data_IF_160720408663
#
_entry.id   IF_160720408663
#
_cell.length_a   1.000
_cell.length_b   1.000
_cell.length_c   1.000
_cell.angle_alpha   90.00
_cell.angle_beta   90.00
_cell.angle_gamma   90.00
#
_symmetry.space_group_name_H-M   'P 1'
#
loop_
_entity.id
_entity.type
_entity.pdbx_description
1 polymer ?
#
# COMPACT_ATOMS: atom_id res chain seq x y z
N UNK A 1 6.66 9.68 5.66
CA UNK A 1 6.53 8.67 5.59
C UNK A 1 6.80 7.69 4.39
N UNK A 2 7.64 7.17 3.57
CA UNK A 2 7.38 6.63 2.37
C UNK A 2 7.94 5.22 2.61
N UNK A 3 7.27 4.07 2.52
CA UNK A 3 7.81 2.61 2.74
C UNK A 3 8.26 2.17 1.41
N UNK A 4 8.65 2.91 0.62
CA UNK A 4 9.81 2.52 -0.84
C UNK A 4 10.83 2.72 -0.23
N UNK A 5 11.13 3.98 0.22
CA UNK A 5 12.96 4.73 0.95
C UNK A 5 13.22 3.67 1.74
N UNK A 6 12.24 3.58 3.19
CA UNK A 6 12.67 3.62 4.56
C UNK A 6 11.27 2.07 4.56
N UNK A 7 11.89 1.03 4.20
CA UNK A 7 10.52 -0.52 4.27
C UNK A 7 10.72 -0.94 5.82
N UNK A 8 10.39 -1.52 6.35
CA UNK A 8 10.06 -2.38 7.93
C UNK A 8 10.61 -4.01 6.76
N UNK A 9 11.53 -4.86 7.88
CA UNK A 9 11.64 -5.70 7.42
C UNK A 9 10.65 -6.90 7.17
N UNK A 10 10.85 -8.01 6.98
CA UNK A 10 10.41 -9.35 6.69
C UNK A 10 8.94 -8.76 6.24
N UNK A 11 8.17 -7.64 5.55
CA UNK A 11 6.97 -7.40 5.08
C UNK A 11 6.16 -8.46 4.68
N UNK A 12 5.29 -9.25 5.19
CA UNK A 12 4.43 -10.14 4.28
C UNK A 12 3.46 -9.97 3.13
N UNK A 13 3.09 -8.28 2.94
CA UNK A 13 3.00 -8.08 1.69
C UNK A 13 3.23 -6.76 1.99
N UNK A 14 3.30 -5.73 0.49
CA UNK A 14 3.67 -4.31 0.61
C UNK A 14 2.49 -3.21 1.16
N UNK A 15 2.65 -3.22 2.34
CA UNK A 15 1.50 -2.19 2.86
C UNK A 15 0.90 -1.30 2.19
N UNK A 16 -0.22 -0.94 2.44
CA UNK A 16 -1.24 -0.31 1.43
C UNK A 16 -2.49 0.17 2.18
N UNK A 17 -2.90 1.47 2.77
CA UNK A 17 -3.55 1.39 3.28
C UNK A 17 -4.79 2.68 2.87
N UNK A 18 -5.88 2.48 2.59
CA UNK A 18 -7.19 3.11 2.44
C UNK A 18 -7.91 3.42 2.90
N UNK A 19 -8.44 4.56 3.75
CA UNK A 19 -9.26 4.98 4.73
C UNK A 19 -10.66 4.99 3.94
N UNK A 20 -11.88 4.14 3.78
CA UNK A 20 -12.63 4.13 2.96
C UNK A 20 -13.89 4.70 4.00
N UNK A 21 -14.81 5.35 3.11
CA UNK A 21 -16.13 6.20 3.94
C UNK A 21 -16.75 5.18 4.32
N UNK A 22 -17.32 4.21 2.88
CA UNK A 22 -18.23 3.57 2.72
C UNK A 22 -18.44 1.84 3.81
N UNK A 23 -19.19 1.68 4.37
CA UNK A 23 -18.66 0.79 5.45
C UNK A 23 -18.71 -0.90 4.65
N UNK A 24 -19.91 -1.14 3.34
CA UNK A 24 -19.91 -2.43 3.08
C UNK A 24 -18.83 -2.50 2.32
N UNK A 25 -18.30 -1.74 1.38
CA UNK A 25 -16.87 -1.69 0.20
C UNK A 25 -16.00 -1.76 1.35
N UNK A 26 -15.54 -1.60 2.52
CA UNK A 26 -14.30 -1.74 3.52
C UNK A 26 -14.93 -3.10 4.03
N UNK A 27 -15.95 -3.91 4.11
CA UNK A 27 -16.40 -4.57 4.57
C UNK A 27 -15.93 -5.73 3.63
N UNK A 28 -16.29 -5.71 2.26
CA UNK A 28 -16.02 -6.53 1.06
C UNK A 28 -14.65 -6.90 0.98
N UNK A 29 -13.49 -5.30 0.94
CA UNK A 29 -12.32 -5.14 0.68
C UNK A 29 -11.60 -6.29 2.13
N UNK A 30 -12.15 -5.73 3.21
CA UNK A 30 -11.28 -6.49 4.40
C UNK A 30 -11.44 -8.00 4.18
N UNK A 31 -12.44 -8.48 3.78
CA UNK A 31 -12.70 -9.95 3.31
C UNK A 31 -11.73 -10.64 2.55
N UNK A 32 -11.78 -10.08 1.09
CA UNK A 32 -11.21 -10.56 0.00
C UNK A 32 -9.67 -9.75 0.25
N UNK A 33 -9.01 -9.59 0.68
CA UNK A 33 -7.86 -8.81 0.92
C UNK A 33 -7.02 -8.87 2.37
N UNK A 34 -7.92 -9.11 3.12
CA UNK A 34 -7.09 -9.59 4.83
C UNK A 34 -7.59 -11.15 4.72
N UNK A 35 -9.05 -11.52 5.08
CA UNK A 35 -9.46 -12.38 5.68
C UNK A 35 -8.91 -13.55 4.65
N UNK A 36 -9.65 -13.82 3.49
CA UNK A 36 -9.13 -14.40 2.04
C UNK A 36 -7.56 -15.10 2.39
N UNK A 37 -7.07 -14.36 2.05
CA UNK A 37 -5.97 -14.47 2.09
C UNK A 37 -5.04 -15.28 2.93
N UNK A 38 -5.44 -14.79 4.09
CA UNK A 38 -4.97 -15.13 5.33
C UNK A 38 -5.63 -16.81 6.08
N UNK A 39 -6.53 -17.38 5.84
CA UNK A 39 -7.12 -18.37 5.49
C UNK A 39 -6.74 -19.28 4.76
N UNK A 40 -6.38 -18.69 3.46
CA UNK A 40 -5.65 -19.73 2.41
C UNK A 40 -4.38 -19.78 2.48
N UNK A 41 -3.98 -19.19 3.27
CA UNK A 41 -1.86 -19.54 4.07
C UNK A 41 -2.02 -20.20 5.37
N UNK A 42 -3.00 -19.98 5.77
CA UNK A 42 -3.27 -20.97 7.18
C UNK A 42 -3.69 -22.24 6.48
N UNK A 43 -4.27 -22.74 5.93
CA UNK A 43 -4.87 -23.70 5.37
C UNK A 43 -3.72 -24.79 4.88
N UNK A 44 -2.72 -23.87 4.32
CA UNK A 44 -1.44 -24.40 3.27
C UNK A 44 -0.80 -24.73 4.24
N UNK A 45 -0.44 -24.14 5.54
CA UNK A 45 0.80 -24.28 6.57
C UNK A 45 -0.08 -25.43 7.23
N UNK A 46 -1.19 -25.75 7.50
CA UNK A 46 -1.70 -26.82 8.04
C UNK A 46 -1.85 -28.29 7.18
N UNK A 47 -2.23 -27.80 5.92
CA UNK A 47 -1.93 -29.35 4.66
C UNK A 47 0.12 -29.74 5.44
N UNK A 48 0.95 -28.47 4.97
CA UNK A 48 2.68 -29.03 5.42
C UNK A 48 2.74 -29.65 6.68
N UNK A 49 1.77 -29.52 7.44
CA UNK A 49 2.27 -29.72 8.49
C UNK A 49 2.54 -28.77 9.65
N UNK A 50 2.42 -27.65 9.08
CA UNK A 50 2.55 -26.22 9.96
C UNK A 50 1.55 -25.94 10.80
N UNK A 51 1.91 -25.04 11.86
CA UNK A 51 1.13 -24.25 12.97
C UNK A 51 0.13 -22.93 11.96
N UNK A 52 -0.68 -23.02 11.66
CA UNK A 52 -1.35 -21.06 11.15
C UNK A 52 -1.40 -20.39 11.95
N UNK A 53 -1.09 -19.49 11.62
CA UNK A 53 -0.70 -18.08 12.55
C UNK A 53 -0.81 -16.73 11.66
N UNK A 54 -1.62 -16.90 10.23
CA UNK A 54 -1.62 -15.76 9.40
C UNK A 54 -2.94 -14.74 10.18
N UNK A 55 -4.21 -16.05 10.26
CA UNK A 55 -5.34 -15.38 10.95
C UNK A 55 -5.22 -15.00 12.22
N UNK A 56 -4.70 -15.17 12.96
CA UNK A 56 -4.22 -14.26 14.05
C UNK A 56 -3.95 -12.86 14.12
N UNK A 57 -2.67 -12.61 13.10
CA UNK A 57 -2.21 -11.46 12.80
C UNK A 57 -3.29 -10.84 12.32
N UNK A 58 -3.67 -10.79 11.40
CA UNK A 58 -4.70 -10.13 10.84
C UNK A 58 -6.17 -10.12 11.96
N UNK A 59 -6.61 -10.95 12.69
CA UNK A 59 -7.45 -10.53 13.62
C UNK A 59 -6.82 -9.19 14.51
N UNK A 60 -5.75 -9.56 15.01
CA UNK A 60 -5.12 -8.48 15.76
C UNK A 60 -4.91 -6.80 15.49
N UNK A 61 -4.34 -7.06 14.09
CA UNK A 61 -4.71 -5.96 12.84
C UNK A 61 -5.94 -5.62 12.88
N UNK A 62 -7.13 -6.24 12.98
CA UNK A 62 -8.54 -5.63 12.71
C UNK A 62 -8.33 -5.05 13.44
N UNK A 63 -8.66 -5.72 15.24
CA UNK A 63 -8.88 -5.03 16.61
C UNK A 63 -7.87 -3.61 16.98
N UNK A 64 -6.77 -3.37 16.05
CA UNK A 64 -5.86 -1.99 16.10
C UNK A 64 -6.78 -1.06 15.25
N UNK A 65 -7.31 -1.66 14.44
CA UNK A 65 -7.73 -0.50 13.10
C UNK A 65 -9.42 0.17 13.61
N UNK A 66 -10.19 -1.30 14.53
CA UNK A 66 -11.68 -0.41 14.90
C UNK A 66 -10.95 0.08 16.06
N UNK A 67 -9.85 0.51 17.05
CA UNK A 67 -9.61 1.28 17.89
C UNK A 67 -9.57 2.34 17.48
N UNK A 68 -8.69 2.27 15.96
CA UNK A 68 -8.19 3.80 15.18
C UNK A 68 -9.28 4.40 14.48
N UNK A 69 -10.55 3.64 14.29
CA UNK A 69 -11.39 4.08 13.01
C UNK A 69 -11.96 4.93 13.82
N UNK A 70 -12.34 5.27 14.85
CA UNK A 70 -12.88 6.55 15.81
C UNK A 70 -12.21 8.22 15.59
N UNK A 71 -11.19 7.76 15.69
CA UNK A 71 -9.96 9.19 15.21
C UNK A 71 -9.64 9.71 14.02
N UNK A 72 -9.79 8.24 12.86
CA UNK A 72 -9.12 8.44 12.01
C UNK A 72 -10.57 9.24 10.94
N UNK A 73 -11.65 8.88 11.42
CA UNK A 73 -12.70 8.89 10.09
C UNK A 73 -13.63 9.67 10.60
N UNK A 74 -13.86 10.90 11.73
CA UNK A 74 -14.38 11.74 12.18
C UNK A 74 -12.86 13.59 12.03
N UNK A 75 -13.80 14.18 11.62
CA UNK A 75 -12.95 15.58 11.36
C UNK A 75 -13.54 16.40 12.40
N UNK A 76 -12.09 16.65 13.14
CA UNK A 76 -11.71 17.63 14.86
C UNK A 76 -11.46 19.28 14.16
N UNK A 77 -12.68 19.77 14.81
CA UNK A 77 -12.15 21.20 15.26
C UNK A 77 -11.94 21.93 16.39
N UNK A 78 -10.31 22.28 16.32
CA UNK A 78 -9.78 22.33 17.83
C UNK A 78 -9.38 23.42 17.85
N UNK A 79 -9.85 24.27 18.61
CA UNK A 79 -9.74 25.44 19.20
C UNK A 79 -7.87 25.94 19.61
N UNK A 80 -7.24 26.21 19.42
CA UNK A 80 -6.15 27.54 19.49
C UNK A 80 -5.81 28.37 20.26
N UNK A 81 -6.83 29.30 20.31
CA UNK A 81 -7.23 30.96 20.82
C UNK A 81 -5.87 30.59 22.13
N UNK A 82 -6.11 30.11 23.07
CA UNK A 82 -5.14 30.03 24.36
C UNK A 82 -3.71 29.97 23.74
N UNK A 83 -3.51 28.83 22.93
CA UNK A 83 -1.76 29.06 22.44
C UNK A 83 -1.65 30.14 22.05
N UNK A 84 -2.36 30.66 20.99
CA UNK A 84 -2.28 31.83 20.07
C UNK A 84 -1.29 33.08 21.29
N UNK A 85 -2.80 33.30 21.90
CA UNK A 85 -3.00 34.19 22.85
C UNK A 85 -1.35 34.33 23.72
N UNK A 86 -1.07 32.82 24.17
CA UNK A 86 -0.06 33.15 25.18
C UNK A 86 1.41 33.33 24.36
N UNK A 87 1.67 32.78 23.43
CA UNK A 87 2.84 33.15 22.31
C UNK A 87 3.10 34.59 22.10
N UNK A 88 1.64 35.28 21.99
CA UNK A 88 1.53 36.71 21.72
C UNK A 88 1.71 37.51 23.05
N UNK A 89 1.89 36.99 24.02
CA UNK A 89 1.87 37.48 25.50
C UNK A 89 3.84 36.97 26.11
N UNK A 90 3.98 36.16 25.53
CA UNK A 90 5.68 35.88 25.72
C UNK A 90 6.72 36.79 25.69
N UNK A 91 7.77 37.33 26.11
CA UNK A 91 8.75 37.72 25.49
C UNK A 91 9.56 36.94 24.72
N UNK A 92 10.43 37.16 23.91
CA UNK A 92 11.37 36.97 23.31
C UNK A 92 12.22 36.08 23.93
N UNK A 93 12.62 36.14 24.44
CA UNK A 93 13.43 34.75 25.65
C UNK A 93 12.69 33.92 25.88
N UNK A 94 10.85 33.92 26.41
CA UNK A 94 10.42 33.22 27.37
C UNK A 94 10.09 32.46 25.76
N UNK A 95 10.24 32.50 24.72
CA UNK A 95 10.08 31.72 22.90
C UNK A 95 10.74 30.96 22.73
N UNK A 96 12.12 31.37 23.14
CA UNK A 96 13.69 30.64 22.83
C UNK A 96 13.63 29.83 24.17
N UNK A 97 13.20 29.83 25.46
CA UNK A 97 13.50 28.76 26.26
C UNK A 97 12.58 27.79 26.44
N UNK A 98 11.26 28.43 26.04
CA UNK A 98 9.86 27.63 26.28
C UNK A 98 9.46 27.31 24.97
N UNK A 99 9.64 26.73 23.91
CA UNK A 99 9.72 27.07 22.83
C UNK A 99 8.24 25.55 22.21
N UNK A 100 7.17 26.03 22.26
CA UNK A 100 5.89 24.94 21.60
C UNK A 100 5.34 25.52 20.42
N UNK A 101 6.07 26.07 19.61
CA UNK A 101 5.36 26.75 18.27
C UNK A 101 5.98 25.57 17.30
N UNK A 102 4.56 24.92 17.31
CA UNK A 102 4.56 23.30 16.29
C UNK A 102 4.62 23.83 14.84
N UNK A 103 3.95 25.41 14.39
CA UNK A 103 4.47 26.03 13.33
C UNK A 103 6.15 25.62 12.55
N UNK A 104 6.87 25.91 13.18
CA UNK A 104 8.37 25.93 12.20
C UNK A 104 8.84 24.36 12.69
N UNK A 105 8.11 23.29 12.84
CA UNK A 105 8.07 22.34 12.71
C UNK A 105 8.36 22.21 10.94
N UNK A 106 9.44 20.98 10.45
CA UNK A 106 8.93 20.92 9.08
C UNK A 106 8.53 19.49 9.20
N UNK A 107 7.42 19.34 9.27
CA UNK A 107 6.16 17.94 9.15
C UNK A 107 6.69 16.87 8.78
N UNK A 108 7.40 17.23 7.53
CA UNK A 108 7.62 15.85 6.45
C UNK A 108 8.75 15.48 7.16
N UNK A 109 10.41 16.13 7.39
CA UNK A 109 10.92 15.41 8.50
C UNK A 109 10.92 14.89 9.70
N UNK A 110 9.98 15.24 10.46
CA UNK A 110 10.23 15.04 12.08
C UNK A 110 9.02 13.52 11.50
N UNK A 111 8.49 13.49 10.57
CA UNK A 111 7.88 12.21 10.50
C UNK A 111 8.60 11.27 9.88
N UNK A 112 9.30 11.13 9.04
CA UNK A 112 10.39 10.47 8.47
C UNK A 112 11.39 9.79 10.02
N UNK A 113 12.16 10.96 10.70
CA UNK A 113 12.65 11.20 12.00
C UNK A 113 11.87 9.93 12.93
N UNK A 114 10.61 10.47 13.04
CA UNK A 114 10.06 9.62 14.18
C UNK A 114 9.41 7.92 13.77
N UNK A 115 9.54 7.97 12.15
CA UNK A 115 9.47 6.46 11.76
C UNK A 115 10.37 6.01 11.59
N UNK A 116 11.61 6.37 11.28
CA UNK A 116 13.02 6.05 11.33
C UNK A 116 13.45 5.63 13.26
N UNK A 117 12.81 6.43 14.04
CA UNK A 117 13.10 6.15 15.64
C UNK A 117 12.39 4.53 15.61
N UNK A 118 11.10 4.65 15.35
CA UNK A 118 10.03 3.67 15.84
C UNK A 118 10.49 2.20 15.14
N UNK A 119 11.39 2.56 13.42
CA UNK A 119 11.82 1.13 13.03
C UNK A 119 13.38 0.41 14.09
N UNK A 120 14.20 1.70 14.44
CA UNK A 120 15.04 1.26 15.14
C UNK A 120 14.66 0.94 16.44
N UNK A 121 13.87 1.20 17.73
CA UNK A 121 14.35 1.54 19.19
C UNK A 121 12.48 0.57 19.45
N UNK A 122 11.67 0.56 19.05
CA UNK A 122 10.45 0.31 18.79
C UNK A 122 10.58 -1.38 17.96
N UNK A 123 10.78 -1.35 17.03
CA UNK A 123 11.07 -2.84 15.95
C UNK A 123 11.87 -3.23 16.69
N UNK A 124 13.38 -2.74 16.45
CA UNK A 124 14.64 -3.32 16.76
C UNK A 124 14.64 -3.72 15.35
N UNK A 125 14.83 -3.12 14.62
CA UNK A 125 15.45 -3.22 13.29
C UNK A 125 16.39 -2.53 12.91
N UNK A 126 17.62 -3.22 12.37
CA UNK A 126 18.55 -2.41 12.10
C UNK A 126 18.58 -1.28 10.84
N UNK A 127 19.36 -0.05 11.17
CA UNK A 127 19.44 0.51 9.55
C UNK A 127 20.36 -0.35 8.35
N UNK A 128 20.92 -0.88 8.74
CA UNK A 128 21.77 -1.80 7.91
C UNK A 128 21.12 -2.78 7.00
N UNK A 129 19.63 -3.44 7.20
CA UNK A 129 19.01 -3.96 6.62
C UNK A 129 17.98 -3.21 5.41
N UNK A 130 18.25 -2.14 5.43
CA UNK A 130 17.22 -1.24 4.45
C UNK A 130 17.64 -1.64 3.08
N UNK A 131 18.48 -2.28 2.30
CA UNK A 131 18.66 -2.56 1.09
C UNK A 131 17.73 -3.75 0.90
N UNK A 132 18.27 -4.74 2.08
CA UNK A 132 17.89 -6.01 1.39
C UNK A 132 15.98 -5.76 2.10
N UNK A 133 15.42 -5.15 2.54
CA UNK A 133 14.12 -4.89 2.73
C UNK A 133 13.76 -3.98 1.41
N UNK A 134 14.02 -3.40 0.99
CA UNK A 134 13.50 -2.54 -0.75
C UNK A 134 14.24 -3.35 -1.52
N UNK A 135 15.01 -5.02 -1.84
CA UNK A 135 14.92 -5.66 -2.39
C UNK A 135 13.73 -6.36 -2.26
N UNK A 136 13.20 -7.05 -0.79
CA UNK A 136 12.28 -7.55 -1.04
C UNK A 136 10.58 -7.03 -1.05
N UNK A 137 10.52 -5.94 -0.86
CA UNK A 137 9.28 -5.09 -1.31
C UNK A 137 9.32 -4.95 -3.08
N UNK A 138 10.04 -5.04 -3.95
CA UNK A 138 10.25 -4.91 -5.02
C UNK A 138 10.07 -6.55 -5.76
N UNK A 139 10.86 -7.62 -4.95
CA UNK A 139 9.75 -8.92 -5.04
C UNK A 139 8.61 -8.84 -4.83
N UNK A 140 8.38 -8.94 -3.85
CA UNK A 140 6.49 -8.47 -3.72
C UNK A 140 5.68 -7.76 -4.63
N UNK A 141 6.13 -6.42 -5.01
CA UNK A 141 5.64 -5.76 -6.86
C UNK A 141 5.63 -6.56 -7.61
N UNK A 142 6.47 -7.39 -7.78
CA UNK A 142 6.87 -8.17 -8.97
C UNK A 142 6.11 -9.04 -9.05
N UNK A 143 5.96 -9.83 -7.87
CA UNK A 143 5.08 -10.99 -7.45
C UNK A 143 3.56 -10.66 -7.95
N UNK A 144 3.37 -9.18 -7.20
CA UNK A 144 1.88 -8.52 -7.45
C UNK A 144 1.54 -8.69 -8.96
N UNK A 145 2.41 -8.17 -9.73
CA UNK A 145 2.18 -7.39 -10.85
C UNK A 145 2.12 -9.17 -12.06
N UNK A 146 3.01 -10.03 -11.36
CA UNK A 146 2.97 -11.19 -12.25
C UNK A 146 1.30 -11.78 -11.91
N UNK A 147 1.26 -12.13 -10.70
CA UNK A 147 0.05 -12.77 -10.45
C UNK A 147 -1.57 -12.00 -10.93
N UNK A 148 -1.44 -10.39 -11.15
CA UNK A 148 -2.07 -9.76 -11.38
C UNK A 148 -2.41 -9.96 -13.43
N UNK A 149 -1.69 -10.33 -13.81
CA UNK A 149 -1.14 -10.48 -15.15
C UNK A 149 -1.73 -11.70 -15.99
N UNK A 150 -1.13 -12.44 -14.99
CA UNK A 150 -1.82 -13.83 -15.08
C UNK A 150 -3.66 -14.24 -15.13
N UNK A 151 -4.11 -13.34 -13.88
CA UNK A 151 -5.17 -13.72 -13.76
C UNK A 151 -5.90 -12.78 -15.19
N UNK A 152 -5.38 -11.59 -15.02
CA UNK A 152 -6.20 -10.70 -16.35
C UNK A 152 -6.56 -11.76 -17.66
N UNK A 153 -5.03 -12.27 -17.88
CA UNK A 153 -4.86 -13.00 -19.42
C UNK A 153 -5.72 -14.29 -19.44
N UNK A 154 -5.91 -15.03 -18.11
CA UNK A 154 -7.05 -16.41 -17.62
C UNK A 154 -8.19 -15.81 -17.96
N UNK A 155 -8.84 -14.54 -17.21
CA UNK A 155 -9.65 -14.08 -17.42
C UNK A 155 -10.63 -13.68 -19.02
N UNK A 156 -9.34 -12.76 -19.40
CA UNK A 156 -9.43 -12.91 -21.10
C UNK A 156 -9.70 -13.88 -22.11
N UNK A 157 -8.69 -15.27 -21.81
CA UNK A 157 -8.69 -16.34 -22.20
C UNK A 157 -10.33 -16.80 -22.27
N UNK A 158 -10.79 -16.83 -20.81
CA UNK A 158 -12.45 -18.08 -20.62
C UNK A 158 -13.23 -16.79 -21.53
N UNK A 159 -12.84 -15.34 -21.32
CA UNK A 159 -14.34 -14.23 -22.08
C UNK A 159 -14.27 -14.90 -23.47
N UNK A 160 -13.00 -14.34 -23.72
CA UNK A 160 -12.94 -15.01 -25.98
C UNK A 160 -13.56 -16.47 -26.07
N UNK A 161 -13.03 -17.43 -25.38
CA UNK A 161 -13.41 -18.75 -25.57
C UNK A 161 -14.97 -18.99 -25.66
N UNK A 162 -15.91 -18.30 -24.72
CA UNK A 162 -16.95 -18.13 -23.97
C UNK A 162 -18.06 -16.56 -25.08
N UNK A 163 -17.46 -15.79 -25.77
CA UNK A 163 -17.63 -15.08 -26.81
C UNK A 163 -17.64 -15.04 -27.92
N UNK A 164 -18.77 -14.73 -28.89
CA UNK A 164 -18.29 -15.42 -30.34
C UNK A 164 -18.03 -13.62 -31.13
N UNK A 165 -18.78 -12.88 -30.06
CA UNK A 165 -18.24 -11.05 -30.88
C UNK A 165 -17.01 -10.79 -30.25
N UNK A 166 -16.45 -11.39 -29.19
CA UNK A 166 -15.51 -10.98 -28.43
C UNK A 166 -14.22 -11.79 -29.26
N UNK A 167 -14.33 -12.89 -29.78
CA UNK A 167 -13.32 -13.65 -30.57
C UNK A 167 -13.43 -12.87 -31.86
N UNK A 168 -14.63 -12.19 -32.64
CA UNK A 168 -14.37 -11.78 -34.00
C UNK A 168 -13.57 -10.59 -33.72
N UNK A 169 -14.01 -9.66 -32.48
CA UNK A 169 -13.07 -8.16 -32.49
C UNK A 169 -11.87 -8.70 -31.65
N UNK A 170 -11.65 -9.43 -31.51
CA UNK A 170 -10.32 -9.71 -30.97
C UNK A 170 -9.13 -10.36 -32.71
N UNK A 171 -9.93 -11.41 -33.23
CA UNK A 171 -9.26 -11.32 -34.38
C UNK A 171 -9.36 -9.96 -35.00
N UNK A 172 -10.06 -9.17 -35.14
CA UNK A 172 -9.88 -7.91 -36.17
C UNK A 172 -9.22 -7.30 -35.65
N UNK A 173 -8.84 -6.61 -34.41
CA UNK A 173 -7.73 -6.04 -33.61
C UNK A 173 -6.28 -6.49 -33.82
N UNK A 174 -5.77 -7.77 -33.77
CA UNK A 174 -4.91 -8.32 -34.32
C UNK A 174 -4.71 -8.45 -35.83
N UNK A 175 -6.07 -8.74 -36.64
CA UNK A 175 -5.67 -8.66 -38.04
C UNK A 175 -4.68 -7.11 -38.42
N UNK A 176 -5.66 -5.30 -37.52
CA UNK A 176 -4.68 -4.99 -37.81
C UNK A 176 -3.75 -3.92 -37.26
N UNK A 177 -3.42 -4.38 -36.35
CA UNK A 177 -2.00 -4.75 -35.72
C UNK A 177 -0.97 -5.51 -36.84
N UNK A 178 -1.12 -6.16 -37.60
CA UNK A 178 -0.68 -6.61 -38.34
C UNK A 178 -0.25 -6.04 -39.80
N UNK A 179 -1.74 -5.81 -39.94
CA UNK A 179 -1.42 -4.80 -41.37
C UNK A 179 -0.66 -3.15 -40.89
N UNK A 180 -0.28 -2.79 -39.75
CA UNK A 180 0.37 -1.91 -39.41
C UNK A 180 1.54 -2.10 -39.40
N UNK A 181 2.19 -3.00 -38.56
CA UNK A 181 3.38 -3.58 -38.41
C UNK A 181 3.56 -4.20 -40.22
N UNK A 182 3.06 -4.35 -40.78
CA UNK A 182 3.85 -4.81 -42.46
C UNK A 182 3.37 -3.52 -42.91
N UNK A 183 2.90 -2.25 -43.36
CA UNK A 183 2.99 -1.14 -43.17
C UNK A 183 4.24 -0.36 -43.16
N UNK A 184 4.50 -0.15 -41.50
CA UNK A 184 5.83 0.56 -41.16
C UNK A 184 6.89 -0.64 -41.75
N UNK A 185 7.15 -2.05 -42.01
CA UNK A 185 8.15 -2.39 -42.51
C UNK A 185 8.15 -2.71 -43.87
N UNK A 186 7.74 -1.84 -44.50
CA UNK A 186 7.44 -1.64 -46.26
C UNK A 186 7.78 -0.13 -46.27
N UNK A 187 7.46 0.50 -45.17
CA UNK A 187 8.13 2.10 -45.52
C UNK A 187 9.29 1.87 -44.92
N UNK A 188 9.87 1.31 -44.34
CA UNK A 188 11.26 1.26 -43.76
C UNK A 188 12.16 0.45 -44.80
N UNK A 189 11.84 -0.23 -45.89
CA UNK A 189 12.39 -1.11 -46.56
C UNK A 189 12.29 0.18 -47.72
N UNK A 190 11.93 1.23 -48.13
CA UNK A 190 11.97 2.23 -49.27
C UNK A 190 12.63 3.63 -48.76
N UNK A 191 13.37 3.63 -47.54
CA UNK A 191 14.71 4.66 -47.24
C UNK A 191 15.64 3.96 -47.51
#
# INVERSE_FOLDING_TARGET
MNFKTNPLEQAFRRPNVNLRSNPFTNQCWTALSHTLPALLYDCCLRLTGRKPRMMKTITRLHKAMMVLEYFTSHSWVWSNENITMLIGQMSQEDKKVFNFDVRQLHWAEYMESYCMGTKKYVLNEELSGLPAARKHLNKLRNIRYTFNTVLVVLIWRVFIARSQMARNIWYFVVSLCFKFLSYFRASSSMR
#
